data_IF_165067194433
#
_entry.id   IF_165067194433
#
_cell.length_a   1.000
_cell.length_b   1.000
_cell.length_c   1.000
_cell.angle_alpha   90.00
_cell.angle_beta   90.00
_cell.angle_gamma   90.00
#
_symmetry.space_group_name_H-M   'P 1'
#
loop_
_entity.id
_entity.type
_entity.pdbx_description
1 polymer ?
#
# COMPACT_ATOMS: atom_id res chain seq x y z
N UNK A 1 -21.51 -11.79 -26.51
CA UNK A 1 -22.24 -11.83 -24.85
C UNK A 1 -23.29 -11.98 -23.99
N UNK A 2 -23.51 -12.49 -23.21
CA UNK A 2 -24.23 -12.26 -21.94
C UNK A 2 -24.65 -10.72 -21.94
N UNK A 3 -25.76 -10.44 -21.86
CA UNK A 3 -26.60 -8.77 -21.33
C UNK A 3 -26.57 -8.57 -19.45
N UNK A 4 -26.71 -10.25 -18.71
CA UNK A 4 -26.22 -10.27 -17.70
C UNK A 4 -24.77 -9.53 -17.14
N UNK A 5 -23.88 -9.40 -17.85
CA UNK A 5 -22.26 -9.34 -17.24
C UNK A 5 -22.23 -7.69 -18.15
N UNK A 6 -23.22 -7.42 -18.39
CA UNK A 6 -22.84 -5.55 -18.54
C UNK A 6 -22.36 -4.76 -17.52
N UNK A 7 -22.96 -4.70 -16.69
CA UNK A 7 -22.61 -3.98 -15.34
C UNK A 7 -21.95 -4.49 -14.07
N UNK A 8 -21.27 -4.53 -13.43
CA UNK A 8 -21.21 -4.68 -11.86
C UNK A 8 -20.20 -5.16 -12.35
N UNK A 9 -19.83 -6.96 -10.98
CA UNK A 9 -18.42 -7.24 -10.60
C UNK A 9 -18.40 -8.52 -12.20
N UNK A 10 -18.84 -8.96 -12.61
CA UNK A 10 -18.15 -10.00 -13.52
C UNK A 10 -18.09 -8.99 -15.15
N UNK A 11 -18.83 -7.60 -15.29
CA UNK A 11 -18.38 -6.67 -16.15
C UNK A 11 -17.15 -6.90 -17.21
N UNK A 12 -17.17 -7.02 -18.04
CA UNK A 12 -15.48 -6.65 -19.51
C UNK A 12 -14.74 -6.12 -18.83
N UNK A 13 -14.68 -4.98 -18.01
CA UNK A 13 -13.49 -4.07 -17.52
C UNK A 13 -13.11 -4.76 -15.54
N UNK A 14 -14.31 -5.11 -15.38
CA UNK A 14 -14.33 -5.57 -13.70
C UNK A 14 -12.61 -6.17 -13.80
N UNK A 15 -11.74 -5.53 -13.30
CA UNK A 15 -10.60 -6.29 -13.50
C UNK A 15 -10.51 -6.85 -11.90
N UNK A 16 -10.98 -6.84 -10.45
CA UNK A 16 -11.36 -7.70 -9.83
C UNK A 16 -11.90 -8.74 -9.93
N UNK A 17 -12.43 -9.61 -10.54
CA UNK A 17 -12.89 -10.48 -11.21
C UNK A 17 -12.59 -11.93 -11.16
N UNK A 18 -11.26 -11.78 -11.57
CA UNK A 18 -10.33 -12.88 -11.80
C UNK A 18 -9.89 -13.81 -10.50
N UNK A 19 -10.02 -12.84 -8.95
CA UNK A 19 -9.73 -13.29 -7.84
C UNK A 19 -8.99 -12.44 -7.04
N UNK A 20 -8.68 -12.96 -5.50
CA UNK A 20 -8.06 -12.06 -5.30
C UNK A 20 -6.52 -12.31 -4.90
N UNK A 21 -5.53 -11.65 -4.18
CA UNK A 21 -4.07 -11.68 -4.23
C UNK A 21 -3.87 -12.33 -3.12
N UNK A 22 -2.93 -13.40 -2.96
CA UNK A 22 -2.79 -14.16 -1.62
C UNK A 22 -2.17 -13.03 -0.67
N UNK A 23 -2.51 -13.22 0.61
CA UNK A 23 -2.38 -12.07 1.52
C UNK A 23 -1.18 -12.58 2.91
N UNK A 24 -1.10 -14.01 2.94
CA UNK A 24 -0.45 -15.00 3.47
C UNK A 24 -0.43 -16.24 2.82
N UNK A 25 0.74 -16.34 2.78
CA UNK A 25 1.39 -17.87 2.08
C UNK A 25 2.18 -18.78 3.27
N UNK A 26 2.56 -18.70 4.09
CA UNK A 26 3.67 -18.88 5.27
C UNK A 26 5.47 -18.52 4.51
N UNK A 27 5.33 -17.76 3.18
CA UNK A 27 6.81 -17.25 2.62
C UNK A 27 7.04 -16.33 3.39
N UNK A 28 8.26 -16.06 4.31
CA UNK A 28 9.49 -15.65 4.95
C UNK A 28 10.03 -15.17 3.71
N UNK A 29 10.29 -13.94 3.47
CA UNK A 29 11.45 -13.02 3.23
C UNK A 29 12.05 -12.46 3.77
N UNK A 30 13.19 -12.08 2.98
CA UNK A 30 14.69 -12.02 3.84
C UNK A 30 14.48 -10.46 3.61
N UNK A 31 14.99 -9.62 4.15
CA UNK A 31 15.17 -8.35 3.64
C UNK A 31 15.42 -7.87 2.86
N UNK A 32 16.46 -8.48 2.10
CA UNK A 32 17.79 -8.26 0.99
C UNK A 32 16.27 -8.57 -0.29
N UNK A 33 15.15 -9.60 -0.33
CA UNK A 33 14.47 -10.18 -0.84
C UNK A 33 13.73 -8.81 -0.94
N UNK A 34 13.02 -8.15 0.08
CA UNK A 34 11.75 -7.01 0.32
C UNK A 34 12.93 -5.60 -0.34
N UNK A 35 13.75 -5.58 -0.09
CA UNK A 35 15.13 -4.28 -0.77
C UNK A 35 14.97 -4.25 -2.38
N UNK A 36 15.17 -5.77 -2.82
CA UNK A 36 15.26 -5.18 -4.41
C UNK A 36 13.82 -5.08 -4.96
N UNK A 37 12.74 -5.28 -4.27
CA UNK A 37 11.56 -5.40 -4.66
C UNK A 37 11.08 -3.78 -4.66
N UNK A 38 11.48 -2.83 -3.84
CA UNK A 38 11.11 -2.05 -3.66
C UNK A 38 11.29 -1.00 -4.81
N UNK A 39 10.17 0.03 -4.36
CA UNK A 39 9.73 1.10 -5.83
C UNK A 39 10.75 2.23 -5.79
N UNK A 40 11.26 2.44 -4.86
CA UNK A 40 12.11 3.76 -4.46
C UNK A 40 13.67 3.37 -4.86
N UNK A 41 13.79 1.70 -5.06
CA UNK A 41 15.09 1.64 -5.08
C UNK A 41 15.04 1.23 -6.63
N UNK A 42 14.20 1.52 -7.52
CA UNK A 42 13.76 1.02 -8.77
C UNK A 42 14.81 2.03 -9.65
N UNK A 43 15.90 2.01 -10.37
CA UNK A 43 16.50 2.83 -11.33
C UNK A 43 15.85 3.79 -11.85
N UNK A 44 14.47 4.04 -12.47
CA UNK A 44 13.68 5.22 -13.10
C UNK A 44 13.54 5.86 -11.79
N UNK A 45 13.19 5.17 -11.00
CA UNK A 45 12.66 6.04 -9.42
C UNK A 45 13.85 7.26 -8.74
N UNK A 46 15.06 6.60 -8.63
CA UNK A 46 15.93 6.89 -8.31
C UNK A 46 16.50 8.01 -8.89
N UNK A 47 16.05 8.66 -10.23
CA UNK A 47 16.56 9.83 -11.01
C UNK A 47 15.41 10.64 -10.78
N UNK A 48 14.51 10.43 -10.56
CA UNK A 48 13.37 11.06 -10.45
C UNK A 48 12.99 12.04 -9.36
N UNK A 49 13.04 13.05 -9.53
CA UNK A 49 12.78 13.92 -8.87
C UNK A 49 11.70 15.09 -8.92
N UNK A 50 10.83 14.81 -9.44
CA UNK A 50 9.97 15.62 -10.06
C UNK A 50 8.88 15.49 -9.86
N UNK A 51 8.08 14.57 -9.36
CA UNK A 51 7.24 13.70 -8.88
C UNK A 51 6.68 13.60 -7.68
N UNK A 52 5.76 14.29 -7.13
CA UNK A 52 5.34 14.19 -6.10
C UNK A 52 5.16 13.18 -5.52
N UNK A 53 6.09 12.30 -3.88
CA UNK A 53 5.76 11.65 -3.25
C UNK A 53 5.17 12.11 -2.00
N UNK A 54 4.40 10.91 -1.57
CA UNK A 54 3.79 11.27 -0.28
C UNK A 54 3.68 9.32 0.20
N UNK A 55 4.67 9.75 1.39
CA UNK A 55 4.56 8.66 2.50
C UNK A 55 3.58 8.56 3.45
N UNK A 56 2.58 7.23 4.05
CA UNK A 56 1.63 7.13 4.89
C UNK A 56 2.05 6.12 5.30
N UNK A 57 1.09 6.02 6.92
CA UNK A 57 1.23 4.75 7.79
C UNK A 57 -0.77 4.23 8.08
N UNK A 58 -0.83 3.22 7.83
CA UNK A 58 -2.50 3.09 8.10
C UNK A 58 -2.61 2.88 9.85
N UNK A 59 -3.08 3.63 10.67
CA UNK A 59 -3.47 3.54 12.07
C UNK A 59 -3.74 2.65 12.38
N UNK A 60 -5.10 1.60 12.02
CA UNK A 60 -5.44 0.36 11.93
C UNK A 60 -4.60 -0.83 11.80
N UNK A 61 -4.11 -0.99 10.42
CA UNK A 61 -3.28 -2.24 10.18
C UNK A 61 -1.50 -1.93 10.23
N UNK A 62 -0.93 -0.86 10.41
CA UNK A 62 0.41 -0.50 10.63
C UNK A 62 0.93 -0.68 9.06
N UNK A 63 0.37 -0.92 7.85
CA UNK A 63 1.14 -0.92 6.55
C UNK A 63 1.38 0.29 6.66
N UNK A 64 2.84 0.42 6.05
CA UNK A 64 3.16 1.60 5.15
C UNK A 64 3.38 1.96 3.91
N UNK A 65 3.15 2.83 3.24
CA UNK A 65 2.67 3.05 1.51
C UNK A 65 3.74 4.21 1.32
N UNK A 66 3.96 4.45 0.40
CA UNK A 66 4.40 5.75 -1.02
C UNK A 66 3.79 5.56 -2.21
N UNK A 67 3.06 6.77 -2.29
CA UNK A 67 2.90 7.22 -3.89
C UNK A 67 3.24 8.10 -4.47
N UNK A 68 3.76 7.62 -5.74
CA UNK A 68 4.38 8.69 -6.57
C UNK A 68 3.44 9.19 -7.32
N UNK A 69 3.35 10.38 -7.73
CA UNK A 69 2.68 11.38 -8.87
C UNK A 69 1.24 11.03 -8.87
N UNK A 70 0.36 10.76 -7.67
CA UNK A 70 -0.85 10.85 -7.74
C UNK A 70 -1.44 12.28 -7.88
N UNK A 71 -1.10 13.41 -7.83
CA UNK A 71 -1.50 15.11 -7.90
C UNK A 71 -1.69 14.78 -9.23
N UNK A 72 -1.20 14.36 -10.94
CA UNK A 72 -1.25 14.14 -11.77
C UNK A 72 -2.06 12.88 -12.10
N UNK A 73 -2.61 11.72 -12.07
CA UNK A 73 -2.93 10.94 -11.98
C UNK A 73 -3.56 9.82 -10.46
N UNK A 74 -4.79 11.12 -10.12
CA UNK A 74 -5.17 10.51 -9.15
C UNK A 74 -6.42 9.23 -9.14
N UNK A 75 -5.80 8.32 -9.34
CA UNK A 75 -6.70 6.73 -10.02
C UNK A 75 -7.03 6.06 -8.56
N UNK A 76 -8.10 6.10 -7.96
CA UNK A 76 -9.30 5.46 -7.12
C UNK A 76 -8.75 4.43 -7.12
N UNK A 77 -8.33 3.29 -8.10
CA UNK A 77 -8.26 2.16 -8.02
C UNK A 77 -6.96 1.70 -7.45
N UNK A 78 -6.13 2.81 -7.10
CA UNK A 78 -4.56 2.55 -6.60
C UNK A 78 -5.27 1.98 -5.50
N UNK A 79 -4.64 0.99 -5.03
CA UNK A 79 -4.79 0.63 -3.16
C UNK A 79 -6.27 -0.68 -3.31
N UNK A 80 -6.40 -0.77 -4.18
CA UNK A 80 -8.08 -1.36 -4.43
C UNK A 80 -7.62 -2.86 -3.65
N UNK A 81 -6.63 -3.59 -3.85
CA UNK A 81 -6.26 -5.06 -3.53
C UNK A 81 -6.11 -4.84 -2.02
N UNK A 82 -5.41 -4.01 -1.60
CA UNK A 82 -4.98 -3.73 0.11
C UNK A 82 -6.20 -4.15 0.88
N UNK A 83 -5.50 -5.11 1.42
CA UNK A 83 -6.42 -5.26 2.84
C UNK A 83 -6.09 -4.96 3.95
N UNK A 84 -7.10 -4.15 4.93
CA UNK A 84 -7.02 -3.86 5.78
C UNK A 84 -7.32 -4.95 7.30
N UNK A 85 -7.01 -4.46 8.89
CA UNK A 85 -7.67 -5.34 9.40
C UNK A 85 -8.14 -6.50 9.34
N UNK A 86 -7.98 -7.86 9.59
CA UNK A 86 -9.74 -8.65 9.54
C UNK A 86 -9.78 -8.74 7.81
N UNK A 87 -9.33 -8.62 7.30
CA UNK A 87 -9.08 -9.12 5.40
C UNK A 87 -10.48 -7.54 5.53
N UNK A 88 -10.33 -6.64 5.94
CA UNK A 88 -11.30 -5.95 5.47
C UNK A 88 -11.14 -4.89 3.52
N UNK A 89 -11.67 -4.33 3.27
CA UNK A 89 -11.37 -3.55 2.04
C UNK A 89 -10.66 -1.89 2.13
N UNK A 90 -10.01 -1.35 1.01
CA UNK A 90 -8.85 -0.93 1.38
C UNK A 90 -9.31 0.36 2.21
N UNK A 91 -10.45 0.71 1.78
CA UNK A 91 -11.43 1.75 2.28
C UNK A 91 -11.78 1.75 3.40
N UNK A 92 -10.93 0.89 4.69
CA UNK A 92 -11.43 0.90 5.89
C UNK A 92 -9.66 0.94 6.71
N UNK A 93 -9.00 1.66 5.63
CA UNK A 93 -7.24 2.40 6.08
C UNK A 93 -7.72 3.88 6.58
N UNK A 94 -7.26 4.23 7.61
CA UNK A 94 -7.02 5.21 8.16
C UNK A 94 -5.59 6.10 7.85
N UNK A 95 -5.49 6.00 6.87
CA UNK A 95 -3.88 6.67 6.45
C UNK A 95 -3.47 8.08 7.36
N UNK A 96 -2.10 8.41 7.61
CA UNK A 96 -1.82 9.72 7.94
C UNK A 96 -0.78 9.70 7.12
N UNK A 97 -0.13 11.16 7.40
CA UNK A 97 1.16 11.39 6.33
C UNK A 97 2.26 10.91 7.19
N UNK A 98 3.65 10.70 6.56
CA UNK A 98 4.70 10.72 7.33
C UNK A 98 5.73 11.29 6.08
N UNK A 99 6.77 11.89 7.02
CA UNK A 99 7.56 12.05 6.47
C UNK A 99 8.75 11.01 5.72
N UNK A 100 9.55 11.12 4.50
CA UNK A 100 10.63 10.61 3.79
C UNK A 100 11.36 9.54 5.53
N UNK A 101 11.86 10.40 6.08
CA UNK A 101 12.68 9.86 7.24
C UNK A 101 12.14 8.81 8.23
N UNK A 102 10.82 9.29 8.62
CA UNK A 102 10.22 7.93 9.20
C UNK A 102 9.59 7.10 8.48
N UNK A 103 9.47 7.47 7.44
CA UNK A 103 8.55 6.11 6.66
C UNK A 103 9.83 4.73 6.22
N UNK A 104 11.20 5.64 6.02
CA UNK A 104 12.46 4.46 6.06
C UNK A 104 12.71 4.00 7.27
N UNK A 105 12.85 4.43 8.63
CA UNK A 105 12.73 3.71 9.85
C UNK A 105 11.54 3.09 10.13
N UNK A 106 10.04 3.29 9.82
CA UNK A 106 9.09 2.41 10.22
C UNK A 106 8.75 1.42 9.37
N UNK A 107 9.68 0.89 8.20
CA UNK A 107 9.48 0.40 6.61
C UNK A 107 10.01 -0.69 7.14
N UNK A 108 11.62 -1.27 8.16
CA UNK A 108 11.71 -2.40 8.28
C UNK A 108 11.33 -3.13 9.11
N UNK A 109 10.18 -2.23 10.21
CA UNK A 109 10.13 -2.66 11.39
C UNK A 109 8.76 -3.65 11.48
N UNK A 110 8.42 -4.76 12.16
CA UNK A 110 6.94 -5.46 12.38
C UNK A 110 5.90 -4.21 12.57
N UNK A 111 4.93 -4.80 11.64
CA UNK A 111 3.62 -4.23 12.09
C UNK A 111 3.28 -3.74 13.21
N UNK A 112 3.62 -4.60 14.46
CA UNK A 112 3.04 -4.27 15.66
C UNK A 112 3.88 -3.41 16.62
N UNK A 113 5.65 -3.30 15.84
CA UNK A 113 6.14 -1.93 16.33
C UNK A 113 5.68 -0.86 15.99
N UNK A 114 5.45 -1.01 14.39
CA UNK A 114 5.10 0.55 13.89
C UNK A 114 3.58 1.08 14.23
N UNK A 115 2.54 -0.09 14.93
CA UNK A 115 1.40 0.54 15.23
C UNK A 115 1.67 1.07 16.98
N UNK A 116 2.52 -0.03 17.37
CA UNK A 116 2.97 1.10 18.90
C UNK A 116 3.57 2.41 18.64
N UNK A 117 4.62 2.20 17.67
CA UNK A 117 5.26 4.14 18.06
C UNK A 117 4.16 4.61 17.64
N UNK A 118 2.94 4.27 16.02
CA UNK A 118 2.26 5.68 16.31
C UNK A 118 1.35 5.72 17.44
N UNK A 119 1.39 4.77 18.49
CA UNK A 119 0.14 5.05 19.67
C UNK A 119 0.93 5.77 20.57
N UNK A 120 2.27 5.63 20.84
CA UNK A 120 3.10 5.81 22.19
C UNK A 120 3.92 7.17 21.88
N UNK A 121 4.44 6.74 21.16
CA UNK A 121 5.77 7.54 20.43
C UNK A 121 5.82 9.09 19.49
N UNK A 122 4.74 8.96 19.15
CA UNK A 122 4.29 10.13 17.92
C UNK A 122 3.39 11.29 18.79
N UNK A 123 3.02 11.05 19.51
CA UNK A 123 2.46 12.22 20.45
C UNK A 123 2.92 12.91 21.75
N UNK A 124 3.96 12.32 22.33
CA UNK A 124 5.31 12.81 23.31
C UNK A 124 5.82 13.82 22.16
#
# INVERSE_FOLDING_TARGET
>A
MSRANVFGPNSLYSFTKFGALNRSNGVVLSKRMKDTFRLENQKHMRKDFDRERRYRLCKRCGITSVTVNFDQVPSARVGLWGRCVDGKDYTHHRLVELSQREYEQLRDWPIEKRLNWWRYEVND
#
